data_IF_017217130004
#
_entry.id   IF_017217130004
#
_cell.length_a   1.000
_cell.length_b   1.000
_cell.length_c   1.000
_cell.angle_alpha   90.00
_cell.angle_beta   90.00
_cell.angle_gamma   90.00
#
_symmetry.space_group_name_H-M   'P 1'
#
loop_
_entity.id
_entity.type
_entity.pdbx_description
1 polymer ?
#
# COMPACT_ATOMS: atom_id res chain seq x y z
N UNK A 1 -24.84 6.06 -9.42
CA UNK A 1 -25.48 5.93 -7.78
C UNK A 1 -24.88 6.23 -6.93
N UNK A 2 -24.60 4.93 -6.84
CA UNK A 2 -23.64 5.13 -5.49
C UNK A 2 -22.00 5.41 -5.34
N UNK A 3 -21.33 4.90 -6.16
CA UNK A 3 -20.41 5.62 -6.86
C UNK A 3 -20.08 6.81 -7.02
N UNK A 4 -21.19 7.25 -8.16
CA UNK A 4 -21.57 9.33 -8.42
C UNK A 4 -21.15 10.08 -7.34
N UNK A 5 -22.32 9.61 -6.30
CA UNK A 5 -22.66 9.56 -4.77
C UNK A 5 -21.51 10.31 -4.15
N UNK A 6 -20.89 8.83 -3.85
CA UNK A 6 -19.52 9.39 -3.24
C UNK A 6 -18.28 10.00 -3.75
N UNK A 7 -18.13 9.81 -5.29
CA UNK A 7 -16.88 10.97 -5.60
C UNK A 7 -17.59 12.39 -5.53
N UNK A 8 -19.26 12.94 -5.64
CA UNK A 8 -19.88 13.83 -5.51
C UNK A 8 -19.03 14.58 -3.80
N UNK A 9 -19.58 13.65 -3.28
CA UNK A 9 -19.62 14.07 -1.50
C UNK A 9 -17.84 14.31 -1.41
N UNK A 10 -16.92 13.70 -1.84
CA UNK A 10 -15.64 13.24 -1.91
C UNK A 10 -15.43 14.79 -2.68
N UNK A 11 -15.57 15.34 -3.42
CA UNK A 11 -15.01 16.30 -4.14
C UNK A 11 -15.29 17.61 -3.42
N UNK A 12 -17.46 17.33 -3.12
CA UNK A 12 -17.15 18.94 -1.99
C UNK A 12 -16.58 18.81 -0.74
N UNK A 13 -16.07 17.92 -0.40
CA UNK A 13 -15.02 17.51 1.14
C UNK A 13 -13.86 17.79 0.23
N UNK A 14 -13.09 17.65 -0.79
CA UNK A 14 -11.78 18.30 -1.10
C UNK A 14 -12.18 19.78 -1.79
N UNK A 15 -13.09 20.43 -1.98
CA UNK A 15 -12.96 21.82 -1.76
C UNK A 15 -12.90 22.55 -0.68
N UNK A 16 -13.99 22.07 0.18
CA UNK A 16 -13.93 22.53 1.50
C UNK A 16 -12.51 21.99 2.13
N UNK A 17 -11.66 21.46 1.94
CA UNK A 17 -10.47 21.09 2.44
C UNK A 17 -9.70 22.05 2.19
N UNK A 18 -9.35 22.26 0.60
CA UNK A 18 -8.46 23.41 0.03
C UNK A 18 -9.47 24.54 0.06
N UNK A 19 -10.38 24.91 0.42
CA UNK A 19 -10.74 26.69 0.80
C UNK A 19 -9.87 26.70 2.29
N UNK A 20 -10.11 25.65 3.44
CA UNK A 20 -9.81 26.19 4.52
C UNK A 20 -8.21 26.16 5.00
N UNK A 21 -7.34 25.89 3.12
CA UNK A 21 -6.22 26.39 3.41
C UNK A 21 -5.80 28.31 2.91
N UNK A 22 -6.91 28.91 3.36
CA UNK A 22 -6.56 30.67 3.13
C UNK A 22 -6.24 30.86 4.31
N UNK A 23 -5.21 31.40 3.88
CA UNK A 23 -4.78 32.20 5.16
C UNK A 23 -3.77 31.36 5.93
N UNK A 24 -3.55 30.27 5.60
CA UNK A 24 -2.22 29.61 5.86
C UNK A 24 -1.36 29.52 5.48
N UNK A 25 0.00 29.09 6.02
CA UNK A 25 1.20 28.74 5.58
C UNK A 25 1.41 28.30 4.47
N UNK A 26 1.93 28.90 3.38
CA UNK A 26 2.43 28.63 2.22
C UNK A 26 4.08 27.80 2.08
N UNK A 27 4.83 27.66 3.49
CA UNK A 27 5.54 27.35 3.65
C UNK A 27 5.90 26.04 3.24
N UNK A 28 6.73 25.11 2.27
CA UNK A 28 6.90 23.84 1.96
C UNK A 28 6.79 22.70 3.57
N UNK A 29 7.23 23.16 4.19
CA UNK A 29 7.76 22.73 5.47
C UNK A 29 5.94 22.76 6.44
N UNK A 30 5.29 23.20 6.10
CA UNK A 30 3.89 22.88 6.25
C UNK A 30 2.98 21.95 6.11
N UNK A 31 3.79 21.04 4.94
CA UNK A 31 2.79 20.41 3.94
C UNK A 31 2.97 19.16 4.76
N UNK A 32 3.64 18.14 5.03
CA UNK A 32 3.61 17.24 6.10
C UNK A 32 2.49 17.01 6.70
N UNK A 33 2.24 18.11 7.70
CA UNK A 33 1.34 18.34 8.67
C UNK A 33 -0.31 18.51 7.82
N UNK A 34 -0.62 18.75 7.32
CA UNK A 34 -1.24 19.17 5.79
C UNK A 34 -1.52 17.42 5.62
N UNK A 35 -0.71 17.03 4.95
CA UNK A 35 -0.56 15.45 4.27
C UNK A 35 -1.42 14.61 5.47
N UNK A 36 -0.67 14.53 6.58
CA UNK A 36 -1.11 13.95 7.70
C UNK A 36 -2.54 14.32 8.29
N UNK A 37 -2.97 15.57 8.28
CA UNK A 37 -4.27 15.82 8.62
C UNK A 37 -5.33 15.34 7.79
N UNK A 38 -4.91 15.52 6.26
CA UNK A 38 -5.94 15.30 5.46
C UNK A 38 -6.31 13.61 5.42
N UNK A 39 -5.06 12.45 5.45
CA UNK A 39 -5.44 11.19 5.55
C UNK A 39 -6.11 10.86 6.77
N UNK A 40 -6.28 11.63 7.57
CA UNK A 40 -6.19 11.49 8.86
C UNK A 40 -8.15 11.93 8.84
N UNK A 41 -8.22 12.95 9.03
CA UNK A 41 -9.82 13.55 8.07
C UNK A 41 -10.25 12.05 7.40
N UNK A 42 -9.94 12.02 6.02
CA UNK A 42 -10.21 10.99 5.21
C UNK A 42 -10.85 9.63 5.73
N UNK A 43 -9.49 9.49 6.59
CA UNK A 43 -10.77 7.49 7.13
C UNK A 43 -11.29 7.54 7.93
N UNK A 44 -11.40 8.85 9.09
CA UNK A 44 -12.26 8.64 10.46
C UNK A 44 -13.42 9.38 10.31
N UNK A 45 -13.39 10.36 9.69
CA UNK A 45 -14.45 11.42 9.37
C UNK A 45 -15.18 11.17 8.25
N UNK A 46 -14.01 10.60 6.81
CA UNK A 46 -15.04 10.80 5.62
C UNK A 46 -15.32 8.97 5.23
N UNK A 47 -14.90 8.24 6.32
CA UNK A 47 -14.49 6.48 6.65
C UNK A 47 -15.72 6.32 5.42
N UNK A 48 -16.94 6.56 5.11
CA UNK A 48 -17.80 5.94 4.19
C UNK A 48 -17.64 6.15 2.85
N UNK A 49 -17.40 7.08 2.63
CA UNK A 49 -16.24 7.56 1.32
C UNK A 49 -15.05 6.88 0.81
N UNK A 50 -14.50 6.67 1.90
CA UNK A 50 -12.97 6.47 1.89
C UNK A 50 -13.21 5.13 1.29
N UNK A 51 -14.03 4.08 1.61
CA UNK A 51 -14.61 3.07 1.41
C UNK A 51 -15.04 2.80 0.04
N UNK A 52 -16.08 3.66 -0.26
CA UNK A 52 -16.07 3.63 -1.49
C UNK A 52 -15.30 3.79 -2.74
N UNK A 53 -14.24 4.93 -2.44
CA UNK A 53 -13.53 4.96 -3.33
C UNK A 53 -12.77 3.62 -3.21
N UNK A 54 -11.93 2.92 -2.50
CA UNK A 54 -11.41 1.24 -2.60
C UNK A 54 -12.14 0.66 -3.06
N UNK A 55 -13.31 0.46 -2.86
CA UNK A 55 -14.21 -0.10 -3.59
C UNK A 55 -14.34 -0.22 -5.18
N UNK A 56 -14.62 1.32 -5.19
CA UNK A 56 -13.95 1.89 -6.78
C UNK A 56 -12.92 1.20 -7.69
N UNK A 57 -11.92 1.43 -6.59
CA UNK A 57 -10.54 0.71 -7.62
C UNK A 57 -10.62 -0.31 -7.79
N UNK A 58 -11.46 -2.01 -7.48
CA UNK A 58 -11.41 -2.81 -7.52
C UNK A 58 -12.24 -3.38 -8.20
N UNK A 59 -13.47 -2.13 -8.87
CA UNK A 59 -14.04 -2.88 -10.01
C UNK A 59 -13.49 -3.27 -11.38
N UNK A 60 -14.25 -3.94 -11.74
CA UNK A 60 -13.64 -4.69 -13.24
C UNK A 60 -13.58 -3.65 -14.33
N UNK A 61 -12.82 -3.05 -14.92
CA UNK A 61 -12.60 -2.49 -15.96
C UNK A 61 -12.68 -2.59 -17.24
N UNK A 62 -12.83 -3.88 -17.38
CA UNK A 62 -13.38 -4.41 -18.39
C UNK A 62 -14.78 -3.98 -18.88
N UNK A 63 -15.36 -3.32 -17.80
CA UNK A 63 -16.64 -2.70 -18.00
C UNK A 63 -16.72 -1.01 -18.09
N UNK A 64 -17.60 -0.68 -19.42
CA UNK A 64 -17.74 0.83 -19.20
C UNK A 64 -17.73 1.68 -17.94
N UNK A 65 -18.48 1.21 -17.23
CA UNK A 65 -19.26 1.81 -16.32
C UNK A 65 -18.09 1.57 -15.03
N UNK A 66 -17.34 0.44 -14.87
CA UNK A 66 -16.07 0.28 -14.07
C UNK A 66 -14.93 1.52 -14.60
N UNK A 67 -14.45 1.70 -15.60
CA UNK A 67 -13.76 2.55 -16.24
C UNK A 67 -13.64 3.78 -15.59
N UNK A 68 -15.04 3.99 -16.21
CA UNK A 68 -15.38 5.75 -15.67
C UNK A 68 -15.27 6.17 -13.83
N UNK A 69 -15.78 5.06 -13.55
CA UNK A 69 -15.64 5.02 -11.69
C UNK A 69 -14.56 5.68 -11.69
N UNK A 70 -13.43 4.51 -11.79
CA UNK A 70 -12.13 4.68 -11.53
C UNK A 70 -11.26 6.02 -12.11
N UNK A 71 -11.73 6.29 -13.17
CA UNK A 71 -11.27 7.74 -14.15
C UNK A 71 -11.97 8.74 -13.29
N UNK A 72 -12.99 8.52 -12.47
CA UNK A 72 -13.85 9.39 -12.06
C UNK A 72 -12.74 9.88 -10.40
N UNK A 73 -12.55 9.00 -9.96
CA UNK A 73 -11.97 9.16 -8.45
C UNK A 73 -10.15 9.07 -8.69
N UNK A 74 -9.33 8.62 -9.97
CA UNK A 74 -8.02 9.44 -10.28
C UNK A 74 -8.08 10.72 -10.25
N UNK A 75 -9.45 11.39 -11.21
CA UNK A 75 -9.56 13.10 -11.32
C UNK A 75 -9.48 13.70 -10.28
N UNK A 76 -10.43 13.27 -9.42
CA UNK A 76 -10.63 14.02 -8.59
C UNK A 76 -9.43 14.09 -7.74
N UNK A 77 -8.77 13.09 -7.15
CA UNK A 77 -7.55 12.87 -6.22
C UNK A 77 -6.37 14.15 -6.93
N UNK A 78 -5.82 13.73 -8.63
CA UNK A 78 -4.90 14.50 -9.25
C UNK A 78 -5.46 15.65 -8.78
N UNK A 79 -6.27 16.24 -9.41
CA UNK A 79 -7.17 17.70 -9.20
C UNK A 79 -6.89 18.62 -7.84
N UNK A 80 -7.27 17.41 -7.09
CA UNK A 80 -6.80 18.37 -5.18
C UNK A 80 -5.26 18.50 -5.23
N UNK A 81 -4.78 17.45 -5.49
CA UNK A 81 -2.99 17.29 -5.21
C UNK A 81 -2.36 18.48 -5.97
N UNK A 82 -3.02 18.49 -7.30
CA UNK A 82 -2.49 20.07 -8.09
C UNK A 82 -2.11 21.32 -7.37
N UNK A 83 -3.47 21.51 -7.09
CA UNK A 83 -3.86 22.54 -6.14
C UNK A 83 -3.39 22.58 -5.18
N UNK A 84 -3.25 21.83 -4.43
CA UNK A 84 -2.90 21.44 -2.88
C UNK A 84 -1.11 21.55 -2.72
N UNK A 85 -0.57 20.98 -3.68
CA UNK A 85 0.95 21.10 -3.88
C UNK A 85 1.41 22.53 -4.60
N UNK A 86 0.19 23.47 -5.25
CA UNK A 86 0.92 24.03 -5.89
C UNK A 86 0.88 25.63 -4.58
N UNK A 87 0.17 25.33 -3.78
CA UNK A 87 -0.30 26.47 -2.44
C UNK A 87 1.21 26.17 -1.63
N UNK A 88 2.08 24.75 -1.51
CA UNK A 88 3.09 25.06 -0.96
C UNK A 88 4.20 25.02 -1.84
N UNK A 89 4.10 25.05 -3.27
CA UNK A 89 5.72 25.01 -3.91
C UNK A 89 5.96 23.70 -4.19
N UNK A 90 5.19 22.66 -4.08
CA UNK A 90 5.74 21.46 -4.04
C UNK A 90 5.03 20.97 -5.79
N UNK A 91 4.78 21.62 -6.58
CA UNK A 91 3.92 21.22 -7.93
C UNK A 91 4.99 20.16 -8.86
N UNK A 92 6.47 20.16 -8.40
CA UNK A 92 7.29 18.99 -8.82
C UNK A 92 6.90 17.64 -8.36
N UNK A 93 6.32 17.78 -7.24
CA UNK A 93 5.96 16.18 -6.27
C UNK A 93 4.63 15.85 -6.24
N UNK A 94 3.78 16.37 -7.81
CA UNK A 94 2.14 16.07 -7.53
C UNK A 94 1.89 14.61 -7.72
N UNK A 95 2.61 14.21 -8.63
CA UNK A 95 2.74 12.37 -8.97
C UNK A 95 2.89 11.70 -7.33
N UNK A 96 4.31 12.46 -6.91
CA UNK A 96 4.76 11.17 -5.83
C UNK A 96 3.36 11.48 -4.45
N UNK A 97 3.43 12.36 -4.18
CA UNK A 97 2.16 13.44 -3.23
C UNK A 97 0.83 12.44 -3.57
N UNK A 98 0.05 12.06 -4.94
CA UNK A 98 -0.48 11.63 -5.48
C UNK A 98 -1.10 9.73 -5.14
N UNK A 99 0.17 9.30 -5.75
CA UNK A 99 0.41 7.77 -5.02
C UNK A 99 0.62 7.87 -3.61
N UNK A 100 1.34 8.38 -3.26
CA UNK A 100 1.66 8.48 -1.63
C UNK A 100 0.26 8.46 -0.60
N UNK A 101 -0.60 9.63 -1.38
CA UNK A 101 -2.30 9.85 -0.37
C UNK A 101 -3.13 8.39 -0.97
N UNK A 102 -2.92 8.06 -2.20
CA UNK A 102 -3.17 6.66 -2.76
C UNK A 102 -2.68 5.58 -1.56
N UNK A 103 -1.80 5.47 -1.27
CA UNK A 103 -1.47 4.12 -0.74
C UNK A 103 -1.58 4.50 0.62
N UNK A 104 -1.02 5.18 1.24
CA UNK A 104 -1.36 5.84 3.19
C UNK A 104 -2.97 6.01 3.57
N UNK A 105 -4.16 6.76 2.65
CA UNK A 105 -4.89 6.66 2.65
C UNK A 105 -5.81 5.02 2.69
N UNK A 106 -5.04 4.28 2.29
CA UNK A 106 -5.72 3.12 2.77
C UNK A 106 -4.96 2.23 3.86
N UNK A 107 -3.98 2.25 3.97
CA UNK A 107 -3.05 2.24 5.08
C UNK A 107 -3.64 2.44 6.13
N UNK A 108 -4.18 3.72 6.58
CA UNK A 108 -4.29 4.25 7.17
C UNK A 108 -5.84 3.57 8.02
N UNK A 109 -6.52 3.46 7.19
CA UNK A 109 -8.26 2.37 6.97
C UNK A 109 -7.58 1.52 8.02
N UNK A 110 -6.28 0.61 8.18
CA UNK A 110 -6.21 -0.32 9.01
C UNK A 110 -5.98 0.30 10.23
N UNK A 111 -6.89 -0.25 11.54
CA UNK A 111 -7.21 0.35 12.39
C UNK A 111 -6.32 -0.86 13.81
N UNK A 112 -5.38 -0.32 14.68
CA UNK A 112 -4.25 -0.91 15.33
C UNK A 112 -4.80 -0.23 16.60
N UNK A 113 -3.79 0.79 16.80
CA UNK A 113 -3.95 1.71 17.83
C UNK A 113 -3.53 3.32 17.59
N UNK A 114 -4.56 3.77 18.11
CA UNK A 114 -4.78 5.27 17.67
C UNK A 114 -3.96 6.52 17.87
N UNK A 115 -3.11 6.15 19.07
CA UNK A 115 -2.20 6.95 19.26
C UNK A 115 -0.58 6.54 17.95
N UNK A 116 -0.62 4.99 17.99
CA UNK A 116 0.39 5.00 17.51
C UNK A 116 0.45 5.25 15.41
N UNK A 117 -1.07 4.79 15.64
CA UNK A 117 -1.36 5.35 14.09
C UNK A 117 -1.24 6.33 14.02
N UNK A 118 -1.81 7.31 14.11
CA UNK A 118 -1.37 8.95 14.07
C UNK A 118 -0.08 9.69 14.24
N UNK A 119 0.27 8.96 14.83
CA UNK A 119 2.00 9.85 15.32
C UNK A 119 2.64 8.80 14.11
N UNK A 120 2.84 7.62 14.16
CA UNK A 120 3.29 6.66 12.69
C UNK A 120 2.88 7.78 11.45
N UNK A 121 1.85 8.05 11.38
CA UNK A 121 1.53 8.91 10.27
C UNK A 121 1.77 10.17 9.85
N UNK A 122 2.41 10.76 11.27
CA UNK A 122 2.91 12.54 11.08
C UNK A 122 4.18 12.02 10.71
N UNK A 123 4.98 10.77 11.47
CA UNK A 123 6.47 10.57 11.15
C UNK A 123 6.23 10.65 9.13
N UNK A 124 5.99 9.46 8.74
CA UNK A 124 5.62 9.23 7.59
C UNK A 124 5.09 10.83 6.54
N UNK A 125 4.35 11.40 6.93
CA UNK A 125 4.58 12.90 6.28
C UNK A 125 5.29 13.52 6.43
N UNK A 126 6.54 13.66 7.84
CA UNK A 126 7.51 14.22 7.70
C UNK A 126 8.49 13.44 7.04
N UNK A 127 8.74 12.21 6.47
CA UNK A 127 9.79 11.93 5.48
C UNK A 127 9.04 12.16 4.27
N UNK A 128 7.88 12.03 3.64
CA UNK A 128 7.73 12.38 2.34
C UNK A 128 7.94 14.18 2.55
N UNK A 129 7.55 14.95 3.42
CA UNK A 129 8.08 15.87 3.18
C UNK A 129 9.77 16.47 2.99
N UNK A 130 9.91 15.76 3.69
CA UNK A 130 12.00 15.90 3.73
C UNK A 130 12.56 15.43 2.60
N UNK A 131 11.36 14.04 1.72
CA UNK A 131 11.73 13.16 0.64
C UNK A 131 11.31 14.59 -0.53
N UNK A 132 10.21 15.33 -0.59
CA UNK A 132 10.01 16.16 -1.46
C UNK A 132 11.10 17.42 -1.47
N UNK A 133 11.52 18.18 -0.91
CA UNK A 133 12.27 19.02 -0.26
C UNK A 133 14.26 18.71 -0.61
N UNK A 134 14.36 16.94 -0.48
CA UNK A 134 15.89 16.88 -0.32
C UNK A 134 16.51 17.25 1.13
N UNK A 135 15.95 17.21 1.92
CA UNK A 135 16.51 16.98 3.67
C UNK A 135 16.54 15.59 3.96
N UNK A 136 17.29 15.40 4.97
CA UNK A 136 17.85 14.36 5.53
C UNK A 136 16.50 13.38 6.27
N UNK A 137 16.47 12.45 6.19
CA UNK A 137 15.40 11.67 7.11
C UNK A 137 15.20 11.71 8.39
N UNK A 138 14.23 12.28 8.66
CA UNK A 138 13.81 12.61 10.11
C UNK A 138 13.79 10.95 11.04
N UNK A 139 13.81 11.34 11.84
CA UNK A 139 13.76 10.19 13.19
C UNK A 139 12.25 9.67 12.77
N UNK A 140 11.72 8.14 13.09
CA UNK A 140 10.20 7.44 13.33
C UNK A 140 10.53 6.69 14.34
N UNK A 141 10.18 7.12 15.90
CA UNK A 141 10.47 6.39 17.07
C UNK A 141 9.33 5.79 16.93
N UNK A 142 8.02 6.34 16.39
CA UNK A 142 6.56 5.43 16.95
C UNK A 142 6.62 4.04 15.64
N UNK A 143 7.03 4.67 14.40
CA UNK A 143 7.38 3.74 13.35
C UNK A 143 8.21 2.38 13.74
N UNK A 144 9.31 3.23 14.23
CA UNK A 144 10.36 1.97 14.45
C UNK A 144 9.83 1.14 15.85
N UNK A 145 8.97 1.15 17.05
CA UNK A 145 8.51 0.53 17.88
C UNK A 145 7.05 -0.48 17.43
N UNK A 146 6.58 0.25 16.08
CA UNK A 146 5.16 -0.32 15.84
C UNK A 146 5.78 -1.32 14.94
N UNK A 147 7.11 -1.48 14.21
CA UNK A 147 7.80 -1.56 13.02
C UNK A 147 8.88 -3.39 13.96
N UNK A 148 8.93 -2.99 15.18
CA UNK A 148 9.58 -4.02 15.55
C UNK A 148 8.86 -4.83 16.17
N UNK A 149 8.00 -3.92 17.32
CA UNK A 149 6.57 -4.75 17.85
C UNK A 149 5.95 -6.29 16.84
N UNK A 150 5.76 -5.46 15.62
CA UNK A 150 5.17 -6.02 14.58
C UNK A 150 6.39 -7.46 13.98
N UNK A 151 7.35 -6.92 13.65
CA UNK A 151 8.16 -8.15 13.80
C UNK A 151 8.52 -8.88 14.92
N UNK A 152 8.18 -8.82 16.50
CA UNK A 152 7.95 -9.73 17.53
C UNK A 152 6.74 -10.98 17.73
N UNK A 153 5.88 -10.02 17.31
CA UNK A 153 4.47 -10.81 16.61
C UNK A 153 4.02 -11.53 15.22
N UNK A 154 5.46 -11.16 14.72
CA UNK A 154 5.26 -11.90 13.52
C UNK A 154 5.41 -13.27 13.71
N UNK A 155 4.23 -14.09 13.30
CA UNK A 155 4.72 -15.52 13.77
C UNK A 155 6.23 -16.10 12.98
N UNK A 156 6.90 -17.24 14.01
CA UNK A 156 7.94 -17.76 13.54
C UNK A 156 7.74 -17.86 12.07
N UNK A 157 8.65 -17.90 11.42
CA UNK A 157 8.25 -18.49 9.73
C UNK A 157 7.83 -20.07 9.49
N UNK A 158 7.09 -20.65 9.27
CA UNK A 158 6.33 -21.93 9.21
C UNK A 158 7.28 -22.82 9.69
N UNK A 159 7.62 -23.66 10.72
CA UNK A 159 8.15 -24.57 11.23
C UNK A 159 7.87 -25.56 10.17
N UNK A 160 8.48 -26.15 9.16
CA UNK A 160 8.94 -26.61 7.83
C UNK A 160 8.01 -28.12 7.98
N UNK A 161 6.85 -28.19 8.83
CA UNK A 161 5.71 -28.76 8.26
C UNK A 161 5.28 -28.72 7.15
N UNK A 162 5.41 -29.61 6.21
CA UNK A 162 4.99 -29.63 5.08
C UNK A 162 3.38 -29.46 4.87
N UNK A 163 2.70 -29.90 6.13
CA UNK A 163 1.03 -29.85 5.98
C UNK A 163 0.70 -28.07 6.44
N UNK A 164 1.31 -27.48 7.26
CA UNK A 164 1.05 -25.75 7.24
C UNK A 164 1.68 -24.98 6.28
N UNK A 165 2.19 -25.32 5.42
CA UNK A 165 2.70 -24.74 4.12
C UNK A 165 2.09 -24.75 3.22
N UNK A 166 1.39 -26.03 3.04
CA UNK A 166 0.13 -26.54 1.94
C UNK A 166 -0.99 -25.59 2.25
N UNK A 167 -1.17 -25.38 3.64
CA UNK A 167 -2.48 -24.70 3.89
C UNK A 167 -2.58 -23.42 3.66
N UNK A 168 -1.41 -22.98 3.68
CA UNK A 168 -1.11 -21.10 3.91
C UNK A 168 -1.03 -21.09 2.38
N UNK A 169 -0.26 -21.53 1.21
CA UNK A 169 -0.26 -21.49 0.17
C UNK A 169 -1.70 -21.94 -0.72
N UNK A 170 -2.46 -22.95 -0.09
CA UNK A 170 -3.77 -22.81 -0.33
C UNK A 170 -4.78 -21.37 -0.37
N UNK A 171 -4.87 -21.32 1.12
CA UNK A 171 -5.09 -20.36 1.61
C UNK A 171 -4.94 -18.79 0.59
N UNK A 172 -3.37 -18.42 0.15
CA UNK A 172 -2.82 -17.18 -0.43
C UNK A 172 -3.84 -17.90 -1.52
N UNK A 173 -3.95 -18.81 -2.68
CA UNK A 173 -4.34 -18.60 -3.76
C UNK A 173 -6.06 -18.59 -3.89
N UNK A 174 -6.67 -18.70 -2.68
CA UNK A 174 -7.92 -18.27 -2.18
C UNK A 174 -8.12 -17.16 -2.30
N UNK A 175 -7.47 -16.58 -1.46
CA UNK A 175 -7.36 -14.98 -1.44
C UNK A 175 -7.11 -14.28 -2.94
N UNK A 176 -6.10 -14.64 -3.67
CA UNK A 176 -5.73 -14.02 -4.73
C UNK A 176 -6.80 -14.07 -5.56
N UNK A 177 -8.00 -15.42 -6.17
CA UNK A 177 -8.62 -16.17 -7.23
C UNK A 177 -9.88 -15.28 -6.35
N UNK A 178 -10.75 -15.58 -4.85
CA UNK A 178 -11.97 -15.41 -4.66
C UNK A 178 -11.69 -14.49 -4.06
N UNK A 179 -11.39 -14.01 -3.64
CA UNK A 179 -10.76 -12.61 -2.26
C UNK A 179 -11.27 -13.31 -1.02
N UNK A 180 -11.27 -12.99 0.19
CA UNK A 180 -11.09 -13.12 2.04
C UNK A 180 -12.26 -13.84 2.20
N UNK A 181 -13.19 -13.73 1.46
CA UNK A 181 -14.31 -13.99 1.30
C UNK A 181 -14.16 -15.42 1.29
N UNK A 182 -13.77 -16.14 0.13
CA UNK A 182 -13.66 -17.14 -0.54
C UNK A 182 -12.77 -18.19 0.55
N UNK A 183 -12.04 -17.67 1.30
CA UNK A 183 -11.24 -18.09 2.19
C UNK A 183 -11.95 -18.94 3.95
N UNK A 184 -11.84 -20.21 3.51
CA UNK A 184 -12.71 -21.10 4.41
C UNK A 184 -11.73 -22.52 4.38
N UNK A 185 -12.43 -23.07 5.94
CA UNK A 185 -11.52 -24.35 6.18
C UNK A 185 -11.91 -25.29 5.34
N UNK A 186 -12.88 -25.13 4.53
CA UNK A 186 -13.02 -26.32 3.68
C UNK A 186 -12.51 -26.10 2.42
N UNK A 187 -12.87 -25.13 1.77
CA UNK A 187 -12.13 -24.26 0.92
C UNK A 187 -10.49 -24.41 0.69
N UNK A 188 -10.10 -24.48 1.65
CA UNK A 188 -8.58 -24.67 2.35
C UNK A 188 -8.26 -26.19 2.32
N UNK A 189 -8.93 -26.68 2.74
CA UNK A 189 -9.08 -28.10 2.50
C UNK A 189 -8.87 -28.99 1.65
N UNK A 190 -9.64 -28.26 0.62
CA UNK A 190 -10.11 -29.56 -0.68
C UNK A 190 -9.07 -28.57 -1.31
N UNK A 191 -8.33 -27.39 -1.62
CA UNK A 191 -7.37 -27.24 -2.60
C UNK A 191 -5.76 -27.52 -1.75
N UNK A 192 -5.61 -27.55 -0.47
CA UNK A 192 -4.56 -28.19 0.18
C UNK A 192 -4.37 -29.65 -0.04
N UNK A 193 -4.96 -30.25 -0.52
CA UNK A 193 -5.54 -31.65 -0.95
C UNK A 193 -5.12 -32.54 0.62
N UNK A 194 -6.00 -31.68 1.61
CA UNK A 194 -5.95 -32.15 3.18
C UNK A 194 -7.58 -32.48 3.53
N UNK A 195 -7.93 -33.08 4.92
CA UNK A 195 -8.67 -33.58 5.56
C UNK A 195 -9.20 -32.00 6.05
N UNK A 196 -10.87 -31.84 6.40
CA UNK A 196 -11.37 -30.83 7.31
C UNK A 196 -10.65 -30.64 8.65
N UNK A 197 -10.30 -31.80 9.47
CA UNK A 197 -9.78 -32.22 10.25
C UNK A 197 -8.60 -31.56 10.38
N UNK A 198 -7.86 -31.67 9.80
CA UNK A 198 -6.39 -31.49 10.06
C UNK A 198 -6.32 -30.10 9.44
N UNK A 199 -7.24 -29.39 8.37
CA UNK A 199 -7.17 -27.83 8.44
C UNK A 199 -7.87 -27.27 9.79
N UNK A 200 -8.29 -27.65 10.43
CA UNK A 200 -9.24 -27.02 11.65
C UNK A 200 -8.59 -27.57 13.25
N UNK A 201 -7.53 -28.45 13.09
CA UNK A 201 -6.54 -28.76 14.05
C UNK A 201 -5.74 -27.24 14.51
N UNK A 202 -5.28 -27.38 12.74
CA UNK A 202 -3.83 -26.56 12.56
C UNK A 202 -3.99 -24.91 12.73
N UNK A 203 -5.44 -24.51 12.74
CA UNK A 203 -6.10 -23.27 12.44
C UNK A 203 -7.75 -23.27 12.68
N UNK A 204 -7.80 -23.06 13.90
CA UNK A 204 -8.86 -23.10 14.97
C UNK A 204 -10.19 -21.76 13.95
N UNK A 205 -9.09 -20.66 13.55
CA UNK A 205 -10.26 -19.45 13.24
C UNK A 205 -10.48 -19.02 11.87
N UNK A 206 -11.51 -18.15 11.14
CA UNK A 206 -11.16 -17.70 9.91
C UNK A 206 -9.95 -16.78 9.94
N UNK A 207 -9.48 -15.61 10.92
CA UNK A 207 -8.52 -15.30 11.27
C UNK A 207 -7.17 -15.82 10.87
N UNK A 208 -6.57 -16.66 11.79
CA UNK A 208 -5.54 -17.93 11.65
C UNK A 208 -5.81 -18.43 9.49
N UNK A 209 -6.50 -19.01 9.16
CA UNK A 209 -6.60 -18.82 8.21
C UNK A 209 -6.30 -17.81 6.75
N UNK A 210 -6.41 -17.11 7.56
CA UNK A 210 -6.49 -15.25 6.29
C UNK A 210 -5.03 -14.70 6.67
N UNK A 211 -4.19 -14.91 8.09
CA UNK A 211 -3.28 -14.54 8.46
C UNK A 211 -2.33 -15.81 7.57
N UNK A 212 -2.46 -16.94 7.85
CA UNK A 212 -1.65 -17.99 7.17
C UNK A 212 -1.45 -17.66 4.97
N UNK A 213 -2.96 -17.35 5.00
CA UNK A 213 -2.82 -17.11 3.21
C UNK A 213 -2.04 -15.70 3.16
N UNK A 214 -1.95 -14.84 3.89
CA UNK A 214 -1.17 -13.42 4.21
C UNK A 214 0.37 -13.76 3.88
N UNK A 215 0.85 -14.50 4.60
CA UNK A 215 2.23 -15.18 5.47
C UNK A 215 2.51 -15.36 3.54
N UNK A 216 1.98 -16.32 3.17
CA UNK A 216 2.58 -17.25 2.52
C UNK A 216 2.19 -16.09 1.22
N UNK A 217 1.54 -15.37 0.85
CA UNK A 217 1.48 -13.89 -0.02
C UNK A 217 3.02 -13.42 -0.07
N UNK A 218 2.81 -12.57 0.98
CA UNK A 218 4.22 -11.87 1.96
C UNK A 218 5.62 -12.83 2.10
N UNK A 219 5.67 -13.99 2.16
CA UNK A 219 6.61 -14.49 2.00
C UNK A 219 7.36 -14.67 0.15
N UNK A 220 5.96 -14.99 -0.30
CA UNK A 220 6.37 -15.50 -1.45
C UNK A 220 7.07 -14.27 -2.30
N UNK A 221 5.95 -12.74 -2.07
CA UNK A 221 6.43 -11.60 -2.67
C UNK A 221 8.04 -11.31 -2.55
N UNK A 222 8.31 -11.54 -0.96
CA UNK A 222 9.36 -11.02 -0.26
C UNK A 222 10.75 -11.96 -1.34
N UNK A 223 10.52 -13.04 -1.36
CA UNK A 223 11.29 -13.99 -1.86
C UNK A 223 11.39 -13.99 -2.96
N UNK A 224 10.78 -13.82 -4.12
CA UNK A 224 10.33 -13.66 -5.29
C UNK A 224 11.13 -12.01 -5.83
N UNK A 225 10.99 -11.13 -5.31
CA UNK A 225 11.68 -9.58 -5.02
C UNK A 225 13.17 -10.08 -5.00
N UNK A 226 13.21 -10.58 -3.87
CA UNK A 226 14.89 -10.40 -3.34
C UNK A 226 15.31 -11.67 -4.40
N UNK A 227 15.51 -12.86 -5.07
CA UNK A 227 15.74 -13.28 -6.14
C UNK A 227 16.19 -12.75 -7.11
N UNK A 228 14.79 -11.80 -7.54
CA UNK A 228 15.21 -11.44 -8.65
C UNK A 228 16.37 -9.77 -8.95
N UNK A 229 16.26 -9.24 -7.90
CA UNK A 229 17.42 -8.34 -7.27
C UNK A 229 18.16 -8.95 -6.84
N UNK A 230 18.45 -9.89 -6.42
CA UNK A 230 20.00 -10.95 -6.93
C UNK A 230 20.75 -11.21 -7.96
N UNK A 231 19.73 -11.38 -9.14
CA UNK A 231 20.35 -11.46 -10.45
C UNK A 231 20.29 -10.47 -11.07
N UNK A 232 19.89 -9.32 -10.40
CA UNK A 232 19.58 -7.91 -11.64
C UNK A 232 21.00 -7.10 -10.83
N UNK A 233 21.75 -7.14 -10.26
CA UNK A 233 22.57 -6.44 -9.71
C UNK A 233 23.92 -6.05 -10.36
N UNK A 234 24.05 -5.64 -11.25
CA UNK A 234 24.75 -5.80 -12.43
C UNK A 234 25.51 -3.98 -12.23
N UNK A 235 23.94 -3.26 -12.41
CA UNK A 235 23.96 -1.96 -12.17
C UNK A 235 22.63 -1.27 -12.15
N UNK A 236 22.24 -0.28 -11.82
CA UNK A 236 20.90 0.44 -11.15
C UNK A 236 20.08 0.38 -12.55
N UNK A 237 20.32 0.37 -13.73
CA UNK A 237 19.15 0.70 -14.43
C UNK A 237 18.57 -0.43 -14.93
N UNK A 238 19.52 -1.90 -14.76
CA UNK A 238 18.77 -3.01 -14.56
C UNK A 238 17.94 -3.50 -13.77
N UNK A 239 18.62 -3.01 -12.46
CA UNK A 239 17.75 -3.21 -11.29
C UNK A 239 16.15 -2.29 -11.68
N UNK A 240 16.78 -1.35 -11.71
CA UNK A 240 15.01 -0.25 -12.84
C UNK A 240 14.06 -1.02 -13.24
N UNK A 241 14.66 -1.51 -14.38
CA UNK A 241 13.84 -2.64 -15.41
C UNK A 241 13.75 -3.33 -14.77
N UNK A 242 14.11 -4.41 -14.22
CA UNK A 242 13.89 -5.45 -13.32
C UNK A 242 12.79 -5.32 -11.88
N UNK A 243 12.88 -4.08 -11.48
CA UNK A 243 11.64 -3.68 -10.76
C UNK A 243 9.91 -3.41 -11.67
N UNK A 244 10.38 -2.56 -12.47
CA UNK A 244 9.38 -2.11 -13.48
C UNK A 244 8.55 -3.45 -14.02
N UNK A 245 9.54 -4.21 -14.51
CA UNK A 245 8.88 -5.71 -14.97
C UNK A 245 8.22 -6.49 -14.08
N UNK A 246 8.53 -6.33 -12.98
CA UNK A 246 8.07 -7.64 -11.84
C UNK A 246 7.02 -6.27 -11.08
N UNK A 247 6.46 -5.29 -11.00
CA UNK A 247 5.49 -4.42 -10.93
C UNK A 247 4.54 -4.32 -12.27
N UNK A 248 4.77 -5.01 -13.30
CA UNK A 248 4.12 -4.99 -14.55
C UNK A 248 3.47 -6.19 -14.73
N UNK A 249 4.38 -7.65 -14.30
CA UNK A 249 3.79 -8.81 -13.90
C UNK A 249 2.66 -8.85 -12.43
N UNK A 250 2.74 -8.32 -11.57
CA UNK A 250 1.94 -8.26 -10.42
C UNK A 250 0.88 -7.37 -10.54
N UNK A 251 1.21 -6.54 -11.58
CA UNK A 251 -0.42 -5.38 -12.12
C UNK A 251 -1.65 -6.44 -11.87
N UNK A 252 -2.94 -5.57 -11.15
CA UNK A 252 -4.10 -6.60 -11.64
C UNK A 252 -3.92 -7.55 -10.65
N UNK A 253 -3.14 -7.49 -9.73
CA UNK A 253 -3.57 -8.77 -8.54
C UNK A 253 -4.64 -8.04 -7.65
N UNK A 254 -5.83 -8.48 -7.10
CA UNK A 254 -6.92 -8.12 -6.11
C UNK A 254 -6.57 -8.59 -4.65
N UNK A 255 -6.01 -9.52 -4.66
CA UNK A 255 -6.00 -10.69 -3.80
C UNK A 255 -5.39 -9.43 -2.31
N UNK A 256 -4.57 -9.05 -2.67
CA UNK A 256 -3.96 -7.74 -1.43
C UNK A 256 -4.48 -7.26 -1.10
N UNK A 257 -5.20 -6.32 -2.13
CA UNK A 257 -6.29 -5.31 -1.54
C UNK A 257 -7.26 -5.38 -1.20
N UNK A 258 -7.95 -7.18 -1.97
CA UNK A 258 -8.89 -7.24 -1.16
C UNK A 258 -9.20 -7.65 0.23
N UNK A 259 -7.91 -8.35 0.39
CA UNK A 259 -7.25 -8.42 2.34
C UNK A 259 -7.43 -7.00 3.10
N UNK A 260 -6.72 -6.05 2.75
CA UNK A 260 -6.18 -4.73 3.26
C UNK A 260 -7.90 -4.19 3.89
N UNK A 261 -8.85 -4.43 2.50
CA UNK A 261 -10.05 -3.96 3.00
C UNK A 261 -11.25 -4.96 3.62
N UNK A 262 -10.26 -6.12 3.35
CA UNK A 262 -11.35 -6.98 4.56
C UNK A 262 -11.04 -6.52 6.20
N UNK A 263 -9.38 -6.68 6.29
CA UNK A 263 -8.81 -6.19 7.57
C UNK A 263 -9.59 -4.36 7.99
N UNK A 264 -9.58 -3.69 7.28
CA UNK A 264 -10.12 -2.33 7.27
C UNK A 264 -11.61 -2.64 7.83
N UNK A 265 -12.41 -3.58 7.39
CA UNK A 265 -13.86 -3.91 7.84
C UNK A 265 -14.27 -4.36 9.60
N UNK A 266 -13.26 -5.88 9.11
CA UNK A 266 -13.80 -6.77 10.22
C UNK A 266 -12.44 -6.33 11.51
N UNK A 267 -13.47 -6.01 12.32
CA UNK A 267 -12.92 -5.60 13.71
C UNK A 267 -12.08 -7.25 14.21
N UNK A 268 -12.57 -8.18 14.15
CA UNK A 268 -12.01 -9.34 13.86
C UNK A 268 -10.55 -9.84 13.53
N UNK A 269 -10.32 -8.64 12.58
CA UNK A 269 -8.81 -9.49 12.11
C UNK A 269 -7.81 -7.85 12.35
N UNK A 270 -8.42 -6.90 13.23
CA UNK A 270 -7.40 -5.92 13.73
C UNK A 270 -6.21 -6.10 14.21
N UNK A 271 -5.55 -7.58 14.64
CA UNK A 271 -4.72 -7.91 15.26
C UNK A 271 -3.82 -7.92 13.85
N UNK A 272 -4.29 -8.68 12.60
CA UNK A 272 -3.25 -8.41 11.86
C UNK A 272 -3.04 -7.04 11.15
N UNK A 273 -3.25 -6.25 11.34
CA UNK A 273 -3.33 -4.79 10.80
C UNK A 273 -2.05 -4.03 11.09
N UNK A 274 -1.60 -4.66 12.04
CA UNK A 274 -0.07 -4.31 12.59
C UNK A 274 0.74 -4.52 11.84
N UNK A 275 0.57 -6.12 11.11
CA UNK A 275 1.80 -6.91 10.31
C UNK A 275 1.43 -5.74 9.23
N UNK A 276 0.46 -6.23 8.74
CA UNK A 276 0.06 -5.12 7.04
C UNK A 276 0.49 -3.81 6.98
N UNK A 277 0.74 -3.16 7.72
CA UNK A 277 1.11 -1.79 8.28
C UNK A 277 2.57 -1.08 8.63
N UNK A 278 3.22 -2.18 9.31
CA UNK A 278 4.65 -1.54 9.93
C UNK A 278 5.10 -2.67 9.24
N UNK A 279 5.32 -3.60 8.31
CA UNK A 279 5.99 -4.69 8.23
C UNK A 279 6.50 -4.12 6.68
N UNK A 280 6.03 -3.31 5.97
CA UNK A 280 6.57 -3.09 4.62
C UNK A 280 8.10 -2.19 4.80
N UNK A 281 8.23 -2.41 3.55
CA UNK A 281 9.77 -1.60 3.37
C UNK A 281 10.99 -2.37 3.37
N UNK A 282 10.41 -3.76 3.82
CA UNK A 282 11.59 -5.12 3.73
C UNK A 282 12.29 -5.15 2.54
N UNK A 283 11.55 -5.08 1.86
CA UNK A 283 12.33 -5.10 -0.12
C UNK A 283 12.74 -3.87 -0.38
N UNK A 284 11.81 -2.75 -0.02
CA UNK A 284 11.97 -1.79 -1.43
C UNK A 284 13.53 -1.09 -0.35
N UNK A 285 13.77 -1.69 0.82
CA UNK A 285 15.40 -1.01 1.56
C UNK A 285 16.62 -1.31 0.76
N UNK A 286 16.34 -2.70 0.27
CA UNK A 286 17.29 -3.05 -0.89
C UNK A 286 17.45 -2.64 -1.92
N UNK A 287 16.23 -2.50 -2.93
CA UNK A 287 16.04 -1.51 -3.58
C UNK A 287 16.21 0.05 -3.93
N UNK A 288 16.38 0.36 -2.95
CA UNK A 288 16.52 1.65 -2.58
C UNK A 288 18.21 2.06 -3.13
N UNK A 289 18.88 1.16 -1.86
CA UNK A 289 20.26 1.02 -2.16
C UNK A 289 21.01 0.53 -3.25
N UNK A 290 20.26 -0.27 -4.43
CA UNK A 290 20.47 -0.18 -5.69
C UNK A 290 19.71 0.64 -6.52
N UNK A 291 18.91 1.77 -6.18
CA UNK A 291 18.36 2.27 -7.16
C UNK A 291 19.45 4.02 -6.60
N UNK A 292 20.10 4.10 -6.10
CA UNK A 292 20.80 5.34 -5.52
C UNK A 292 22.06 4.66 -4.45
N UNK A 293 22.76 4.36 -5.01
CA UNK A 293 24.19 3.80 -4.96
C UNK A 293 25.02 4.81 -4.00
N UNK A 294 24.81 5.89 -4.08
CA UNK A 294 25.70 7.29 -3.69
C UNK A 294 24.65 7.46 -2.42
N UNK A 295 23.67 7.26 -1.90
CA UNK A 295 22.85 7.86 -0.87
C UNK A 295 23.38 6.92 0.13
N UNK A 296 23.42 7.42 1.19
CA UNK A 296 23.64 6.63 3.18
C UNK A 296 22.73 5.71 2.75
N UNK A 297 22.82 4.81 3.53
CA UNK A 297 22.07 3.33 4.18
C UNK A 297 20.50 4.02 4.25
N UNK A 298 19.65 3.38 3.53
CA UNK A 298 18.36 3.65 3.29
C UNK A 298 17.76 3.07 4.74
N UNK A 299 16.73 4.25 5.61
CA UNK A 299 15.89 3.83 6.96
C UNK A 299 14.88 3.33 6.89
N UNK A 300 14.17 2.79 7.26
CA UNK A 300 12.80 1.94 7.39
C UNK A 300 11.96 2.93 7.55
N UNK A 301 11.61 3.93 7.30
CA UNK A 301 11.06 4.82 6.99
C UNK A 301 11.25 5.17 4.97
N UNK A 302 12.03 5.57 4.93
CA UNK A 302 12.74 5.88 3.22
C UNK A 302 12.02 4.30 2.65
N UNK A 303 12.17 3.26 3.30
CA UNK A 303 12.06 2.18 2.72
C UNK A 303 10.28 2.20 2.65
N UNK A 304 10.28 2.25 4.13
CA UNK A 304 7.75 2.82 3.61
C UNK A 304 7.72 3.38 2.90
N UNK A 305 8.64 4.40 2.47
CA UNK A 305 7.70 5.54 1.34
C UNK A 305 7.70 4.81 0.13
N UNK A 306 8.89 4.20 -0.29
CA UNK A 306 9.53 3.45 -1.63
C UNK A 306 8.49 2.49 -1.55
N UNK A 307 8.27 1.47 -0.71
CA UNK A 307 7.02 0.71 -0.81
C UNK A 307 5.73 1.01 -1.16
N UNK A 308 5.51 2.19 -0.44
CA UNK A 308 3.96 2.90 -0.58
C UNK A 308 3.71 3.26 -1.97
N UNK A 309 4.83 4.04 -2.19
CA UNK A 309 4.86 4.11 -3.58
C UNK A 309 4.57 3.59 -4.54
N UNK A 310 5.37 2.28 -4.30
CA UNK A 310 5.65 1.28 -5.78
C UNK A 310 4.17 0.41 -5.49
N UNK A 311 3.54 0.23 -4.71
CA UNK A 311 2.13 -0.39 -4.48
C UNK A 311 1.21 0.68 -5.09
N UNK A 312 1.06 1.64 -5.12
CA UNK A 312 0.09 2.72 -5.15
C UNK A 312 0.52 2.43 -7.18
N UNK A 313 1.49 2.17 -7.57
CA UNK A 313 2.12 2.52 -8.81
C UNK A 313 1.52 1.29 -9.50
N UNK A 314 1.49 -0.06 -8.87
CA UNK A 314 0.96 -1.12 -9.32
C UNK A 314 -0.30 -1.49 -9.57
N UNK A 315 -1.36 -0.31 -8.75
CA UNK A 315 -2.78 -0.66 -8.82
C UNK A 315 -3.02 0.64 -9.91
N UNK A 316 -2.04 1.82 -10.31
CA UNK A 316 -2.63 2.97 -11.15
C UNK A 316 -3.01 2.61 -12.27
N UNK A 317 -1.60 1.80 -12.71
CA UNK A 317 -1.81 1.00 -13.85
C UNK A 317 -2.32 -0.67 -14.30
N UNK A 318 -3.14 -0.89 -13.48
CA UNK A 318 -3.63 -2.27 -13.13
C UNK A 318 -4.17 -2.53 -14.17
N UNK A 319 -5.05 -1.78 -14.95
CA UNK A 319 -5.32 -1.72 -16.69
C UNK A 319 -5.06 -1.54 -17.74
N UNK A 320 -3.87 -0.76 -17.19
CA UNK A 320 -2.88 -0.45 -19.02
C UNK A 320 -2.27 -1.82 -19.32
N UNK A 321 -2.54 -1.67 -20.49
CA UNK A 321 -1.93 -2.99 -22.02
C UNK A 321 -0.34 -2.93 -21.06
N UNK A 322 0.02 -4.24 -21.27
CA UNK A 322 1.74 -4.51 -20.52
C UNK A 322 2.94 -3.52 -21.03
N UNK A 323 2.90 -2.98 -21.92
CA UNK A 323 3.83 -2.22 -22.54
C UNK A 323 3.99 -0.84 -22.27
N UNK A 324 2.95 -0.45 -22.04
CA UNK A 324 2.41 1.10 -21.87
C UNK A 324 2.33 1.01 -20.26
N UNK A 325 1.64 0.11 -19.54
CA UNK A 325 1.63 0.07 -17.73
C UNK A 325 3.19 0.26 -17.72
N UNK A 326 4.60 -0.60 -18.02
CA UNK A 326 5.71 -0.67 -17.82
C UNK A 326 6.25 0.25 -18.22
N UNK A 327 5.94 1.41 -19.35
CA UNK A 327 6.99 2.16 -19.58
C UNK A 327 6.11 3.61 -18.83
N UNK A 328 5.07 3.68 -18.40
CA UNK A 328 4.71 4.18 -17.39
C UNK A 328 5.05 4.18 -15.58
N UNK A 329 5.32 2.60 -15.13
CA UNK A 329 6.03 2.20 -13.91
C UNK A 329 7.25 2.93 -14.25
N UNK A 330 8.38 2.46 -15.31
CA UNK A 330 9.55 2.57 -15.11
C UNK A 330 9.87 4.41 -14.70
N UNK A 331 8.62 4.90 -15.64
CA UNK A 331 9.35 6.66 -15.73
C UNK A 331 8.71 6.95 -14.60
N UNK A 332 7.70 6.64 -13.55
CA UNK A 332 6.90 7.13 -12.20
C UNK A 332 7.76 6.75 -11.05
N UNK A 333 8.55 5.35 -11.48
CA UNK A 333 10.02 5.24 -10.52
C UNK A 333 11.12 6.31 -10.44
N UNK A 334 11.53 6.63 -12.05
CA UNK A 334 12.70 7.53 -12.14
C UNK A 334 12.43 8.95 -11.68
N UNK A 335 10.83 9.22 -11.79
CA UNK A 335 10.82 10.91 -10.96
C UNK A 335 10.97 10.23 -9.92
N UNK A 336 10.46 9.54 -8.71
CA UNK A 336 10.39 9.05 -7.66
C UNK A 336 11.69 9.52 -7.04
N UNK A 337 12.95 8.84 -7.42
CA UNK A 337 14.45 8.49 -7.33
C UNK A 337 15.06 10.12 -7.72
N UNK A 338 14.59 10.85 -8.41
CA UNK A 338 15.36 12.08 -9.26
C UNK A 338 14.75 13.37 -7.72
N UNK A 339 13.82 12.80 -7.33
CA UNK A 339 13.89 14.28 -6.32
C UNK A 339 14.92 14.04 -5.24
N UNK A 340 15.71 14.93 -5.24
CA UNK A 340 17.02 14.95 -4.43
C UNK A 340 16.82 15.47 -3.45
#
# INVERSE_FOLDING_TARGET
MAQERAQRDARLWGQDRLAQMDGLSTDSRAFPGFFAGLVDDWVHDQRGVAFAWREGQLLRTKSPAGAQVRAGWRTLWRDFWEQACDRFGLSHGVDMVDHLFENEAFLHMLKWRRAVDRAGLDELAQGIGAWLMGEAMPASPWRDFARNLAMAQAPEPPDHDPTTARIAEAAAALVEEAGPSGVTHRAVAERAELTLGVVSHKLRTKSELLQAGYEGIYVEAASRVRARASAAAADAAAALDGIADFLTVSRGGRGVDALHLAVARDAALRPFGLQLRYLRGATSRSLLSLLRPDHPEPGHLEAAILSGFLAAVTRLHADSEADHARAKIRADIVRMIAIR
#
